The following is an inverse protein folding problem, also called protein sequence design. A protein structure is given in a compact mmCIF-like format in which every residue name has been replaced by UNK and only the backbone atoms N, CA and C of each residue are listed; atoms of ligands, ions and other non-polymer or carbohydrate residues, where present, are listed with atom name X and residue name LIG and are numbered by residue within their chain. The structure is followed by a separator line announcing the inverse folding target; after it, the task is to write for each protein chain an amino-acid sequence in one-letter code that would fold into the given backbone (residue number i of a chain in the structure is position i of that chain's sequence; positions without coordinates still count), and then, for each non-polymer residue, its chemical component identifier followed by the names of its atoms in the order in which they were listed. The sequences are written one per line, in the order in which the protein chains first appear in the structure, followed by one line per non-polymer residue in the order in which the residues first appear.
data_IF_997227732111
#
_entry.id   IF_997227732111
#
_cell.length_a   1.000
_cell.length_b   1.000
_cell.length_c   1.000
_cell.angle_alpha   90.00
_cell.angle_beta   90.00
_cell.angle_gamma   90.00
#
_symmetry.space_group_name_H-M   'P 1'
#
loop_
_entity.id
_entity.type
_entity.pdbx_description
1 polymer ?
#
# COMPACT_ATOMS: atom_id res chain seq x y z
N UNK A 1 -44.64 -11.34 0.11
CA UNK A 1 -44.97 -9.54 -0.11
C UNK A 1 -43.77 -8.91 0.76
N UNK A 2 -43.11 -9.18 1.79
CA UNK A 2 -42.56 -8.56 2.66
C UNK A 2 -41.39 -8.22 1.63
N UNK A 3 -40.17 -9.04 0.96
CA UNK A 3 -39.77 -8.65 0.13
C UNK A 3 -39.25 -7.59 -0.74
N UNK A 4 -40.24 -6.72 -1.26
CA UNK A 4 -40.60 -5.42 -1.88
C UNK A 4 -40.05 -3.82 -1.16
N UNK A 5 -39.94 -3.90 0.30
CA UNK A 5 -39.89 -3.02 0.99
C UNK A 5 -38.42 -2.28 1.18
N UNK A 6 -37.60 -3.26 0.92
CA UNK A 6 -35.98 -3.37 1.12
C UNK A 6 -35.32 -2.83 -0.26
N UNK A 7 -34.21 -2.84 -0.13
CA UNK A 7 -33.61 -2.95 -1.51
C UNK A 7 -33.11 -4.17 -1.66
N UNK A 8 -32.69 -4.28 -3.08
CA UNK A 8 -32.98 -5.55 -3.53
C UNK A 8 -30.98 -5.92 -3.36
N UNK A 9 -31.08 -7.45 -2.70
CA UNK A 9 -29.75 -7.88 -2.16
C UNK A 9 -29.75 -9.08 -2.93
N UNK A 10 -28.00 -8.97 -3.92
CA UNK A 10 -27.93 -10.63 -4.45
C UNK A 10 -28.22 -11.79 -3.63
N UNK A 11 -29.11 -12.91 -3.94
CA UNK A 11 -28.76 -13.87 -2.95
C UNK A 11 -28.10 -15.21 -3.98
N UNK A 12 -28.07 -15.31 -5.54
CA UNK A 12 -27.09 -16.26 -6.02
C UNK A 12 -26.56 -15.92 -7.38
N UNK A 13 -25.60 -15.85 -7.47
CA UNK A 13 -24.34 -15.88 -8.25
C UNK A 13 -24.05 -17.28 -9.07
N UNK A 14 -24.55 -17.18 -10.58
CA UNK A 14 -23.56 -18.30 -11.09
C UNK A 14 -22.51 -17.24 -11.89
N UNK A 15 -21.13 -17.88 -11.95
CA UNK A 15 -20.01 -17.18 -12.96
C UNK A 15 -19.92 -18.78 -13.70
N UNK A 16 -20.00 -18.66 -15.08
CA UNK A 16 -19.43 -19.39 -16.27
C UNK A 16 -18.09 -18.61 -16.86
N UNK A 17 -17.41 -19.57 -16.70
CA UNK A 17 -15.67 -19.20 -17.15
C UNK A 17 -15.41 -19.60 -17.71
N UNK A 18 -14.90 -19.21 -19.05
CA UNK A 18 -14.29 -19.50 -20.71
C UNK A 18 -15.45 -20.56 -21.41
N UNK A 19 -16.69 -20.25 -21.40
CA UNK A 19 -17.49 -20.75 -22.15
C UNK A 19 -17.44 -21.13 -23.02
N UNK A 20 -17.34 -22.45 -23.70
CA UNK A 20 -16.50 -23.06 -25.09
C UNK A 20 -15.18 -22.61 -25.56
N UNK A 21 -14.73 -22.26 -24.77
CA UNK A 21 -12.81 -21.75 -25.08
C UNK A 21 -12.02 -22.39 -24.18
N UNK A 22 -10.79 -23.52 -24.96
CA UNK A 22 -9.70 -24.12 -24.04
C UNK A 22 -8.69 -22.91 -23.92
N UNK A 23 -8.18 -22.33 -22.88
CA UNK A 23 -7.46 -21.24 -22.92
C UNK A 23 -6.13 -21.94 -23.01
N UNK A 24 -6.03 -23.49 -23.23
CA UNK A 24 -4.50 -23.92 -23.72
C UNK A 24 -4.83 -24.84 -24.89
N UNK A 25 -5.52 -24.46 -25.78
CA UNK A 25 -5.76 -24.64 -27.00
C UNK A 25 -4.44 -25.24 -27.86
N UNK A 26 -3.74 -24.09 -27.95
CA UNK A 26 -2.41 -24.56 -28.98
C UNK A 26 -1.54 -25.19 -28.55
N UNK A 27 -1.66 -25.87 -27.38
CA UNK A 27 -0.79 -26.88 -26.57
C UNK A 27 -1.74 -28.44 -26.48
N UNK A 28 -3.10 -27.97 -26.02
CA UNK A 28 -3.98 -29.36 -26.05
C UNK A 28 -4.07 -29.94 -27.53
N UNK A 29 -4.01 -29.27 -28.22
CA UNK A 29 -4.08 -29.46 -30.00
C UNK A 29 -2.94 -30.54 -30.55
N UNK A 30 -1.72 -30.16 -29.71
CA UNK A 30 -0.72 -30.65 -29.86
C UNK A 30 0.02 -31.98 -29.03
N UNK A 31 -1.22 -32.18 -28.44
CA UNK A 31 -1.26 -33.15 -27.23
C UNK A 31 0.01 -33.04 -26.06
N UNK A 32 0.19 -31.39 -26.04
CA UNK A 32 1.22 -31.03 -25.07
C UNK A 32 0.58 -30.82 -23.61
N UNK A 33 0.73 -31.51 -22.40
CA UNK A 33 0.27 -31.52 -20.87
C UNK A 33 1.49 -30.39 -20.54
N UNK A 34 0.94 -28.79 -20.33
CA UNK A 34 2.28 -28.49 -19.31
C UNK A 34 1.78 -28.68 -17.97
N UNK A 35 2.81 -29.38 -17.61
CA UNK A 35 3.36 -29.75 -16.35
C UNK A 35 4.13 -28.30 -15.32
N UNK A 36 4.09 -27.69 -14.50
CA UNK A 36 4.15 -26.57 -13.82
C UNK A 36 3.92 -26.21 -12.62
N UNK A 37 5.09 -26.18 -11.51
CA UNK A 37 5.26 -26.32 -10.52
C UNK A 37 3.79 -24.28 -9.82
N UNK A 38 3.72 -23.60 -10.54
CA UNK A 38 3.02 -22.87 -10.81
C UNK A 38 1.55 -23.15 -11.44
N UNK A 39 0.67 -23.38 -10.46
CA UNK A 39 -0.57 -23.42 -10.75
C UNK A 39 -2.20 -22.85 -10.72
N UNK A 40 -1.58 -21.63 -10.51
CA UNK A 40 -2.80 -20.33 -10.33
C UNK A 40 -3.35 -20.20 -11.61
N UNK A 41 -4.50 -19.97 -12.00
CA UNK A 41 -5.54 -19.65 -13.05
C UNK A 41 -5.39 -18.62 -13.48
N UNK A 42 -4.67 -17.52 -12.85
CA UNK A 42 -4.44 -16.31 -12.90
C UNK A 42 -2.88 -15.64 -13.37
N UNK A 43 -2.32 -16.42 -13.19
CA UNK A 43 -0.85 -16.58 -13.08
C UNK A 43 -0.05 -18.03 -13.76
N UNK A 44 -0.21 -18.72 -14.59
CA UNK A 44 0.02 -20.36 -14.64
C UNK A 44 1.14 -20.51 -15.50
N UNK A 45 1.59 -21.36 -15.27
CA UNK A 45 2.88 -21.78 -15.81
C UNK A 45 4.27 -20.99 -15.84
N UNK A 46 5.71 -21.06 -16.36
CA UNK A 46 6.15 -19.97 -15.96
C UNK A 46 6.51 -18.99 -17.37
N UNK A 47 5.68 -18.73 -17.66
CA UNK A 47 5.14 -17.59 -18.92
C UNK A 47 4.21 -16.96 -17.93
N UNK A 48 3.52 -17.59 -16.90
CA UNK A 48 2.71 -16.87 -15.92
C UNK A 48 1.58 -16.07 -17.03
N UNK A 49 0.94 -17.03 -18.26
CA UNK A 49 0.11 -17.18 -18.60
C UNK A 49 -1.40 -16.63 -17.40
N UNK A 50 -2.60 -15.74 -18.00
CA UNK A 50 -3.86 -16.00 -17.17
C UNK A 50 -4.44 -16.76 -18.10
N UNK A 51 -5.49 -18.00 -17.20
CA UNK A 51 -6.50 -18.97 -18.11
C UNK A 51 -7.44 -18.02 -18.15
N UNK A 52 -8.50 -17.04 -17.59
CA UNK A 52 -9.33 -16.61 -18.25
C UNK A 52 -9.79 -15.57 -19.28
N UNK A 53 -10.10 -15.94 -20.06
CA UNK A 53 -10.37 -15.40 -21.22
C UNK A 53 -11.80 -14.80 -20.97
N UNK A 54 -12.88 -15.34 -20.88
CA UNK A 54 -14.30 -14.86 -21.43
C UNK A 54 -15.07 -15.19 -19.32
N UNK A 55 -15.95 -14.48 -19.03
CA UNK A 55 -17.02 -14.68 -17.69
C UNK A 55 -18.18 -13.96 -18.07
N UNK A 56 -19.26 -15.26 -17.99
CA UNK A 56 -20.43 -14.92 -18.17
C UNK A 56 -21.01 -15.27 -16.72
N UNK A 57 -21.04 -13.65 -16.39
CA UNK A 57 -22.09 -13.58 -15.08
C UNK A 57 -24.04 -13.70 -15.11
N UNK A 58 -24.35 -14.66 -14.38
CA UNK A 58 -25.51 -14.25 -13.71
C UNK A 58 -25.81 -14.25 -12.37
N UNK A 59 -26.75 -13.81 -12.00
CA UNK A 59 -26.82 -13.33 -10.31
C UNK A 59 -28.52 -12.93 -10.60
N UNK A 60 -29.30 -13.42 -9.22
CA UNK A 60 -30.52 -13.41 -8.69
C UNK A 60 -30.82 -12.74 -7.67
N UNK A 61 -31.68 -11.44 -7.21
CA UNK A 61 -31.62 -10.37 -6.52
C UNK A 61 -32.84 -11.34 -5.74
N UNK A 62 -33.12 -10.57 -4.52
CA UNK A 62 -34.16 -10.84 -3.34
C UNK A 62 -35.54 -10.66 -4.21
N UNK A 63 -35.83 -9.74 -5.09
CA UNK A 63 -36.77 -9.33 -6.15
C UNK A 63 -37.01 -10.15 -7.16
N UNK A 64 -35.97 -11.23 -7.34
CA UNK A 64 -36.31 -12.33 -8.15
C UNK A 64 -35.72 -11.78 -9.84
N UNK A 65 -34.82 -10.80 -9.59
CA UNK A 65 -34.69 -9.98 -11.08
C UNK A 65 -33.54 -10.79 -11.22
N UNK A 66 -33.19 -10.95 -12.10
CA UNK A 66 -32.31 -11.50 -13.03
C UNK A 66 -31.35 -10.78 -13.90
N UNK A 67 -30.08 -10.52 -13.67
CA UNK A 67 -28.79 -10.09 -14.40
C UNK A 67 -28.23 -10.45 -15.11
N UNK A 68 -27.75 -10.56 -15.96
CA UNK A 68 -26.94 -11.10 -17.13
C UNK A 68 -25.71 -10.31 -17.51
N UNK A 69 -24.53 -10.78 -17.56
CA UNK A 69 -23.71 -9.93 -18.22
C UNK A 69 -22.86 -10.62 -18.89
N UNK A 70 -21.69 -10.18 -19.34
CA UNK A 70 -20.38 -10.63 -20.16
C UNK A 70 -19.17 -9.67 -19.66
N UNK A 71 -17.80 -10.44 -19.26
CA UNK A 71 -16.79 -9.91 -19.73
C UNK A 71 -15.81 -10.33 -20.15
N UNK A 72 -14.43 -9.97 -20.21
CA UNK A 72 -13.41 -10.38 -21.01
C UNK A 72 -11.82 -10.12 -20.21
N UNK A 73 -11.20 -11.48 -20.26
CA UNK A 73 -9.75 -11.40 -20.01
C UNK A 73 -10.39 -11.30 -18.31
N UNK A 74 -8.78 -11.15 -17.84
CA UNK A 74 -8.29 -10.81 -16.03
C UNK A 74 -9.12 -9.71 -15.65
N UNK A 75 -9.10 -8.39 -16.65
CA UNK A 75 -9.60 -6.87 -15.99
C UNK A 75 -11.34 -7.29 -15.84
N UNK A 76 -11.68 -7.78 -16.87
CA UNK A 76 -13.36 -8.02 -16.56
C UNK A 76 -13.60 -9.06 -15.70
N UNK A 77 -12.84 -10.07 -15.25
CA UNK A 77 -13.00 -10.68 -14.19
C UNK A 77 -12.93 -9.57 -12.93
N UNK A 78 -12.18 -8.82 -12.43
CA UNK A 78 -11.80 -8.01 -11.44
C UNK A 78 -13.29 -7.01 -11.31
N UNK A 79 -13.81 -6.30 -12.54
CA UNK A 79 -14.97 -5.51 -12.70
C UNK A 79 -15.89 -5.79 -12.12
N UNK A 80 -16.49 -7.92 -13.17
CA UNK A 80 -17.75 -8.56 -13.13
C UNK A 80 -17.67 -8.49 -11.16
N UNK A 81 -16.71 -9.20 -10.26
CA UNK A 81 -16.47 -9.25 -9.04
C UNK A 81 -16.41 -7.96 -8.27
N UNK A 82 -16.39 -6.99 -8.53
CA UNK A 82 -16.18 -5.47 -7.95
C UNK A 82 -17.83 -5.12 -8.13
N UNK A 83 -18.37 -5.22 -9.09
CA UNK A 83 -20.17 -5.03 -9.78
C UNK A 83 -20.75 -5.74 -8.66
N UNK A 84 -20.63 -7.32 -8.78
CA UNK A 84 -21.25 -7.63 -7.25
C UNK A 84 -21.09 -7.25 -6.02
N UNK A 85 -19.85 -6.79 -6.05
CA UNK A 85 -19.63 -6.88 -4.35
C UNK A 85 -20.09 -5.22 -4.33
N UNK A 86 -20.55 -4.26 -5.15
CA UNK A 86 -21.05 -3.03 -4.85
C UNK A 86 -21.55 -2.47 -3.70
N UNK A 87 -21.19 -1.82 -2.33
CA UNK A 87 -22.61 -1.68 -1.67
C UNK A 87 -23.81 -1.66 -1.53
N UNK A 88 -24.64 -1.31 -2.56
CA UNK A 88 -25.81 -1.66 -3.28
C UNK A 88 -26.50 -3.21 -2.84
N UNK A 89 -25.51 -3.70 -3.27
CA UNK A 89 -25.74 -5.72 -3.96
C UNK A 89 -25.73 -6.57 -2.41
N UNK A 90 -24.51 -6.52 -1.71
CA UNK A 90 -23.89 -7.12 -0.95
C UNK A 90 -23.29 -5.95 0.00
N UNK A 91 -24.74 -5.93 1.11
CA UNK A 91 -24.95 -5.60 2.48
C UNK A 91 -23.92 -5.82 3.45
N UNK A 92 -23.36 -4.71 4.28
CA UNK A 92 -22.37 -5.17 5.35
C UNK A 92 -22.56 -6.39 6.30
N UNK A 93 -23.79 -6.73 6.71
CA UNK A 93 -24.61 -7.32 7.13
C UNK A 93 -24.83 -8.64 6.81
N UNK A 94 -25.01 -8.95 5.26
CA UNK A 94 -25.41 -9.80 4.38
C UNK A 94 -24.56 -11.23 4.45
N UNK A 95 -24.53 -12.13 4.57
CA UNK A 95 -24.29 -13.08 3.75
C UNK A 95 -23.56 -13.06 2.56
N UNK A 96 -22.63 -13.96 2.26
CA UNK A 96 -22.22 -13.82 1.04
C UNK A 96 -23.11 -15.00 -0.13
N UNK A 97 -23.60 -14.12 -1.04
CA UNK A 97 -24.15 -14.98 -1.70
C UNK A 97 -23.81 -16.09 -2.54
N UNK A 98 -24.36 -17.32 -2.55
CA UNK A 98 -24.36 -18.45 -3.11
C UNK A 98 -23.84 -18.36 -4.19
N UNK A 99 -22.46 -18.92 -4.44
CA UNK A 99 -21.89 -18.75 -6.20
C UNK A 99 -21.50 -19.93 -6.45
N UNK A 100 -22.39 -20.47 -7.73
CA UNK A 100 -21.88 -21.52 -8.33
C UNK A 100 -20.99 -21.03 -9.32
N UNK A 101 -19.40 -20.93 -9.63
CA UNK A 101 -18.60 -21.36 -10.68
C UNK A 101 -18.21 -22.39 -11.25
N UNK A 102 -18.53 -22.43 -12.12
CA UNK A 102 -18.24 -23.52 -13.20
C UNK A 102 -17.11 -22.83 -14.60
N UNK A 103 -16.43 -23.89 -14.77
CA UNK A 103 -15.43 -23.59 -16.35
C UNK A 103 -15.99 -24.97 -17.13
N UNK A 104 -15.31 -24.75 -18.26
CA UNK A 104 -15.88 -25.75 -19.54
C UNK A 104 -14.79 -26.02 -20.61
N UNK A 105 -14.60 -27.35 -21.38
CA UNK A 105 -13.63 -26.94 -22.40
C UNK A 105 -11.92 -27.30 -22.40
N UNK A 106 -11.25 -27.59 -20.98
CA UNK A 106 -10.47 -27.53 -20.56
C UNK A 106 -9.96 -28.63 -19.59
N UNK A 107 -8.62 -29.42 -19.72
CA UNK A 107 -7.99 -29.97 -18.46
C UNK A 107 -7.87 -29.24 -17.32
N UNK A 108 -7.75 -28.19 -17.30
CA UNK A 108 -7.77 -27.05 -16.44
C UNK A 108 -9.14 -26.29 -15.66
N UNK A 109 -10.17 -26.65 -16.72
CA UNK A 109 -11.23 -25.91 -16.24
C UNK A 109 -11.90 -25.94 -14.56
N UNK A 110 -11.55 -27.50 -14.15
CA UNK A 110 -11.77 -27.39 -12.56
C UNK A 110 -10.87 -26.04 -11.54
N UNK A 111 -9.23 -26.21 -11.63
CA UNK A 111 -8.29 -24.95 -11.45
C UNK A 111 -8.90 -24.01 -11.41
N UNK A 112 -9.55 -23.66 -12.73
CA UNK A 112 -10.11 -22.20 -13.19
C UNK A 112 -11.25 -21.76 -11.87
N UNK A 113 -12.07 -22.72 -12.29
CA UNK A 113 -13.24 -22.20 -11.11
C UNK A 113 -12.93 -22.12 -9.98
N UNK A 114 -12.23 -23.35 -9.16
CA UNK A 114 -11.70 -23.20 -7.69
C UNK A 114 -10.87 -21.70 -7.78
N UNK A 115 -10.37 -21.11 -8.30
CA UNK A 115 -9.42 -20.19 -8.49
C UNK A 115 -10.10 -18.71 -8.25
N UNK A 116 -11.34 -18.55 -9.27
CA UNK A 116 -12.26 -17.71 -9.35
C UNK A 116 -13.17 -17.65 -7.66
N UNK A 117 -13.69 -18.62 -7.71
CA UNK A 117 -14.64 -18.99 -6.38
C UNK A 117 -13.80 -18.51 -4.82
N UNK A 118 -12.58 -18.93 -5.03
CA UNK A 118 -11.71 -18.53 -3.65
C UNK A 118 -11.44 -16.91 -4.25
N UNK A 119 -11.16 -16.13 -5.04
CA UNK A 119 -10.95 -14.77 -4.79
C UNK A 119 -12.21 -14.39 -4.45
N UNK A 120 -13.47 -14.55 -4.76
CA UNK A 120 -15.08 -14.40 -4.49
C UNK A 120 -14.91 -14.54 -2.68
N UNK A 121 -14.15 -15.27 -2.16
CA UNK A 121 -14.16 -16.09 -1.00
C UNK A 121 -13.17 -14.50 -0.35
N UNK A 122 -12.32 -14.38 -0.94
CA UNK A 122 -10.91 -13.52 -0.38
C UNK A 122 -11.97 -12.27 0.07
N UNK A 123 -12.25 -12.05 -1.40
CA UNK A 123 -13.21 -10.26 -1.69
C UNK A 123 -14.18 -10.05 0.00
N UNK A 124 -14.54 -11.35 -0.08
CA UNK A 124 -16.24 -11.05 0.85
C UNK A 124 -15.21 -10.97 2.30
N UNK A 125 -13.92 -11.94 2.69
CA UNK A 125 -13.43 -11.61 3.88
C UNK A 125 -12.55 -10.17 4.11
N UNK A 126 -12.14 -9.44 3.05
CA UNK A 126 -11.35 -8.03 2.80
C UNK A 126 -12.80 -7.07 3.34
N UNK A 127 -13.91 -7.13 2.29
CA UNK A 127 -14.74 -6.31 2.27
C UNK A 127 -15.58 -6.34 3.38
N UNK A 128 -16.31 -7.51 3.75
CA UNK A 128 -16.84 -7.63 5.32
C UNK A 128 -16.21 -6.42 6.52
N UNK A 129 -15.06 -6.37 6.47
CA UNK A 129 -14.61 -5.51 7.09
C UNK A 129 -14.74 -3.61 6.88
N UNK A 130 -15.31 -3.50 5.41
CA UNK A 130 -15.60 -2.09 5.47
C UNK A 130 -16.32 -1.37 6.08
N UNK A 131 -16.08 -0.23 6.53
CA UNK A 131 -16.78 0.80 7.28
C UNK A 131 -16.34 2.29 6.75
N UNK A 132 -16.91 3.07 7.31
CA UNK A 132 -16.64 4.62 6.99
C UNK A 132 -15.16 5.33 7.37
N UNK A 133 -14.42 4.21 8.68
CA UNK A 133 -13.47 4.69 8.73
C UNK A 133 -12.10 3.56 8.51
N UNK A 134 -12.62 2.56 7.56
CA UNK A 134 -11.84 1.78 7.36
C UNK A 134 -12.40 0.80 6.14
N UNK A 135 -11.24 1.17 4.84
CA UNK A 135 -11.07 0.47 3.83
C UNK A 135 -10.00 0.16 3.26
N UNK A 136 -10.13 -1.41 3.08
CA UNK A 136 -8.90 -2.56 2.69
C UNK A 136 -8.95 -2.19 1.39
N UNK A 137 -7.57 -2.77 0.91
CA UNK A 137 -7.40 -2.54 -0.37
C UNK A 137 -6.44 -4.37 -0.57
N UNK A 138 -7.89 -4.97 -1.18
CA UNK A 138 -7.28 -5.95 -1.89
C UNK A 138 -6.57 -5.59 -3.19
N UNK A 139 -5.01 -6.87 -3.27
CA UNK A 139 -4.35 -7.03 -4.09
C UNK A 139 -4.29 -8.47 -5.09
N UNK A 140 -4.60 -8.70 -5.85
CA UNK A 140 -4.76 -10.08 -6.94
C UNK A 140 -3.64 -9.43 -8.08
N UNK A 141 -2.88 -10.46 -8.24
CA UNK A 141 -1.88 -10.85 -8.57
C UNK A 141 -2.61 -11.45 -10.02
N UNK A 142 -2.50 -11.01 -11.25
CA UNK A 142 -2.93 -11.95 -12.53
C UNK A 142 -1.54 -11.52 -13.77
N UNK A 143 -0.99 -12.68 -14.09
CA UNK A 143 0.30 -12.63 -15.13
C UNK A 143 1.57 -12.08 -14.61
N UNK A 144 2.02 -10.83 -14.93
CA UNK A 144 2.57 -9.27 -14.93
C UNK A 144 2.05 -8.21 -14.20
N UNK A 145 1.16 -8.14 -13.99
CA UNK A 145 0.24 -7.06 -13.24
C UNK A 145 -0.28 -7.54 -12.24
N UNK A 146 -0.79 -6.57 -11.50
CA UNK A 146 -1.55 -6.40 -10.23
C UNK A 146 -3.11 -5.70 -10.21
N UNK A 147 -4.27 -6.11 -9.64
CA UNK A 147 -5.32 -5.65 -9.77
C UNK A 147 -5.55 -4.65 -8.14
N UNK A 148 -5.90 -3.53 -7.67
CA UNK A 148 -6.47 -3.60 -6.49
C UNK A 148 -7.32 -2.93 -6.35
N UNK A 149 -8.59 -3.76 -5.74
CA UNK A 149 -9.80 -3.40 -4.97
C UNK A 149 -9.83 -2.43 -4.02
N UNK A 150 -10.31 -1.61 -4.16
CA UNK A 150 -11.25 -0.34 -2.70
C UNK A 150 -12.13 0.10 -2.59
N UNK A 151 -12.54 0.40 -1.82
CA UNK A 151 -14.15 1.32 -1.60
C UNK A 151 -13.40 2.50 -1.73
N UNK A 152 -14.03 3.60 -2.44
CA UNK A 152 -14.04 4.80 -2.38
C UNK A 152 -15.41 5.66 -2.43
N UNK A 153 -16.02 6.15 -1.70
CA UNK A 153 -17.63 6.59 -1.39
C UNK A 153 -18.27 6.01 -1.55
N UNK A 154 -18.41 5.09 -1.16
CA UNK A 154 -19.13 3.36 -1.10
C UNK A 154 -19.22 2.80 -2.55
N UNK A 155 -18.30 3.15 -3.36
CA UNK A 155 -17.77 2.29 -4.59
C UNK A 155 -16.90 1.51 -4.27
N UNK A 156 -17.09 0.35 -4.91
CA UNK A 156 -15.54 -0.71 -5.25
C UNK A 156 -14.73 -0.45 -6.69
N UNK A 157 -13.42 0.43 -6.64
CA UNK A 157 -12.85 0.93 -7.61
C UNK A 157 -11.56 -0.23 -7.38
N UNK A 158 -11.62 -0.69 -9.22
CA UNK A 158 -10.75 -1.53 -9.28
C UNK A 158 -9.83 -0.59 -10.32
N UNK A 159 -8.21 -1.12 -9.71
CA UNK A 159 -6.94 -0.10 -9.93
C UNK A 159 -5.92 -1.42 -10.97
N UNK A 160 -6.08 -1.27 -12.47
CA UNK A 160 -5.11 -1.70 -12.76
C UNK A 160 -3.48 -1.19 -12.71
N UNK A 161 -2.52 -2.22 -12.16
CA UNK A 161 -1.39 -1.94 -12.00
C UNK A 161 -0.42 -2.34 -13.12
N UNK A 162 0.50 -1.68 -13.74
CA UNK A 162 1.42 -2.66 -14.70
C UNK A 162 1.97 -3.82 -13.93
N UNK A 163 2.64 -3.60 -13.52
CA UNK A 163 3.92 -4.24 -12.55
C UNK A 163 4.38 -4.36 -11.23
N UNK A 164 5.31 -4.83 -10.54
CA UNK A 164 5.74 -4.51 -9.04
C UNK A 164 6.38 -2.76 -9.16
N UNK A 165 6.79 -1.98 -9.93
CA UNK A 165 7.08 -0.44 -9.61
C UNK A 165 5.31 0.12 -9.34
N UNK A 166 5.18 -0.18 -10.07
CA UNK A 166 3.59 0.48 -9.82
C UNK A 166 2.90 0.00 -8.86
N UNK A 167 2.91 -0.84 -8.51
CA UNK A 167 2.50 -1.65 -6.83
C UNK A 167 3.22 -0.48 -5.74
N UNK A 168 4.48 -0.54 -5.86
CA UNK A 168 4.75 0.33 -4.99
C UNK A 168 4.36 1.74 -4.79
N UNK A 169 4.58 2.34 -5.65
CA UNK A 169 3.45 3.31 -6.48
C UNK A 169 2.51 4.09 -5.61
N UNK A 170 1.09 2.76 -6.28
CA UNK A 170 0.25 2.67 -5.89
C UNK A 170 -0.27 2.57 -3.96
N UNK A 171 0.60 2.04 -3.32
CA UNK A 171 0.64 1.62 -1.92
C UNK A 171 1.23 2.85 -1.61
N UNK A 172 2.29 3.69 -2.03
CA UNK A 172 2.80 4.97 -1.74
C UNK A 172 1.26 6.35 -1.75
N UNK A 173 0.76 6.14 -2.16
CA UNK A 173 -0.79 7.04 -2.48
C UNK A 173 -1.44 7.17 -1.00
N UNK A 174 -1.78 7.92 -0.49
CA UNK A 174 -2.04 8.60 0.49
C UNK A 174 -3.64 8.01 0.74
N UNK A 175 -3.89 7.60 1.87
CA UNK A 175 -5.30 7.05 2.32
C UNK A 175 -6.48 8.35 2.93
N UNK A 176 -7.55 8.23 2.65
CA UNK A 176 -8.95 8.76 3.53
C UNK A 176 -8.81 8.39 4.95
N UNK A 177 -9.03 7.00 5.04
CA UNK A 177 -9.46 6.30 6.46
C UNK A 177 -7.83 5.32 6.45
N UNK A 178 -8.24 4.66 7.32
CA UNK A 178 -7.34 3.56 7.66
C UNK A 178 -7.81 2.32 6.21
N UNK A 179 -6.77 1.61 5.61
CA UNK A 179 -6.77 1.32 4.08
C UNK A 179 -5.62 0.27 4.55
N UNK A 180 -6.00 -0.74 5.23
CA UNK A 180 -4.10 -2.09 5.12
C UNK A 180 -4.51 -2.56 3.88
N UNK A 181 -3.63 -2.98 2.94
CA UNK A 181 -3.62 -3.51 1.64
C UNK A 181 -3.71 -4.91 2.19
N UNK A 182 -4.02 -5.88 1.18
CA UNK A 182 -4.20 -7.32 1.80
C UNK A 182 -3.88 -8.17 0.74
N UNK A 183 -2.71 -9.57 -0.06
CA UNK A 183 -2.87 -9.95 -0.93
C UNK A 183 -3.85 -11.67 -0.59
N UNK A 184 -4.44 -11.57 -1.86
CA UNK A 184 -5.16 -12.96 -2.05
C UNK A 184 -4.44 -13.90 -1.57
N UNK A 185 -5.13 -15.10 -1.38
CA UNK A 185 -4.67 -16.49 -0.47
C UNK A 185 -3.69 -16.93 -1.85
N UNK A 186 -3.84 -16.56 -2.73
CA UNK A 186 -2.53 -17.61 -4.20
C UNK A 186 -1.75 -16.56 -3.94
N UNK A 187 -1.31 -15.65 -3.65
CA UNK A 187 -0.23 -15.10 -3.42
C UNK A 187 1.21 -15.28 -2.61
N UNK A 188 2.29 -14.81 -3.11
CA UNK A 188 3.69 -15.45 -2.19
C UNK A 188 2.90 -14.93 -0.89
N UNK A 189 2.51 -16.09 -0.11
CA UNK A 189 3.03 -15.86 1.63
C UNK A 189 4.18 -15.17 2.24
N UNK A 190 5.30 -15.16 1.46
CA UNK A 190 6.29 -15.50 1.92
C UNK A 190 7.15 -14.21 1.23
N UNK A 191 6.50 -13.55 0.52
CA UNK A 191 7.24 -12.14 -0.06
C UNK A 191 7.33 -11.13 0.91
N UNK A 192 7.59 -10.64 0.79
CA UNK A 192 8.25 -9.69 1.75
C UNK A 192 7.08 -7.94 1.67
N UNK A 193 6.32 -7.62 1.02
CA UNK A 193 4.91 -7.31 0.91
C UNK A 193 3.92 -7.87 1.48
N UNK A 194 3.55 -9.09 1.16
CA UNK A 194 2.67 -10.06 1.69
C UNK A 194 3.14 -9.93 3.54
N UNK A 195 3.86 -10.12 4.06
CA UNK A 195 4.79 -10.44 5.39
C UNK A 195 4.51 -9.12 6.22
N UNK A 196 5.09 -7.76 5.68
CA UNK A 196 4.65 -6.81 5.87
C UNK A 196 3.40 -6.58 5.73
N UNK A 197 2.52 -6.44 5.38
CA UNK A 197 0.79 -6.48 5.51
C UNK A 197 0.00 -7.22 6.29
N UNK A 198 0.56 -8.05 6.72
CA UNK A 198 -0.11 -8.90 8.05
C UNK A 198 0.41 -8.46 9.49
N UNK A 199 1.52 -7.63 9.13
CA UNK A 199 1.44 -6.65 10.90
C UNK A 199 1.00 -5.44 11.22
N UNK A 200 0.07 -4.88 9.32
CA UNK A 200 -0.06 -3.58 9.78
C UNK A 200 -1.09 -3.20 10.80
N UNK A 201 -0.98 -2.18 11.52
CA UNK A 201 -1.73 -1.90 13.34
C UNK A 201 -2.09 -0.40 12.33
N UNK A 202 -3.36 -0.33 13.03
CA UNK A 202 -4.37 0.93 12.91
C UNK A 202 -3.49 2.14 13.76
N UNK A 203 -3.53 3.05 13.50
CA UNK A 203 -2.67 4.00 14.38
C UNK A 203 -1.24 4.16 14.94
N UNK A 204 -0.66 3.26 13.99
CA UNK A 204 0.98 3.11 14.65
C UNK A 204 1.51 3.44 12.84
N UNK A 205 2.93 4.66 13.22
CA UNK A 205 3.39 4.16 11.78
C UNK A 205 4.86 2.95 12.37
N UNK A 206 4.96 2.34 11.27
CA UNK A 206 6.22 0.66 11.57
C UNK A 206 6.52 0.99 10.64
N UNK A 207 7.91 1.91 11.13
CA UNK A 207 9.50 1.78 10.61
C UNK A 207 9.62 0.20 10.80
N UNK A 208 10.18 -0.58 9.11
CA UNK A 208 10.71 -1.38 9.00
C UNK A 208 11.82 -1.15 8.18
N UNK A 209 13.02 -2.03 8.52
CA UNK A 209 14.39 -1.80 7.80
C UNK A 209 14.91 -3.44 7.28
N UNK A 210 15.43 -3.49 6.25
CA UNK A 210 16.29 -4.74 5.87
C UNK A 210 17.72 -3.99 5.82
N UNK A 211 18.58 -4.87 6.90
CA UNK A 211 19.58 -4.61 6.16
C UNK A 211 20.56 -5.48 5.26
N UNK A 212 20.79 -5.25 4.13
CA UNK A 212 22.05 -5.49 3.02
C UNK A 212 23.27 -5.38 3.35
N UNK A 213 24.26 -5.34 2.81
CA UNK A 213 25.56 -5.67 2.69
C UNK A 213 26.28 -4.18 3.06
N UNK A 214 26.10 -3.23 2.63
CA UNK A 214 26.50 -1.49 2.78
C UNK A 214 25.17 -0.70 2.63
N UNK A 215 24.11 -1.12 2.26
CA UNK A 215 22.52 -0.39 1.86
C UNK A 215 21.83 -1.08 3.55
N UNK A 216 20.84 -0.41 3.49
CA UNK A 216 19.62 -0.72 4.15
C UNK A 216 18.16 -0.46 3.39
N UNK A 217 17.34 -1.09 3.20
CA UNK A 217 15.94 -0.87 2.32
C UNK A 217 14.92 -0.73 3.93
N UNK A 218 14.67 1.07 3.66
CA UNK A 218 13.43 1.18 4.70
C UNK A 218 12.11 1.15 4.11
N UNK A 219 11.04 0.66 5.01
CA UNK A 219 9.83 0.56 4.58
C UNK A 219 8.90 1.03 5.85
N UNK A 220 8.30 2.24 5.50
CA UNK A 220 7.58 3.18 6.77
C UNK A 220 6.25 2.75 6.12
N UNK A 221 5.26 1.95 6.93
CA UNK A 221 4.01 2.07 6.91
C UNK A 221 3.35 2.95 8.07
N UNK A 222 2.92 4.13 7.31
CA UNK A 222 1.77 5.54 8.35
C UNK A 222 0.55 4.66 8.48
N UNK A 223 0.32 5.61 9.64
CA UNK A 223 -1.15 5.23 10.21
C UNK A 223 -2.03 4.57 9.66
N UNK A 224 -2.38 4.93 8.52
CA UNK A 224 -3.57 4.62 7.77
C UNK A 224 -3.24 3.78 6.14
N UNK A 225 -2.01 3.53 6.22
CA UNK A 225 -1.34 2.34 5.34
C UNK A 225 -0.89 2.51 3.90
N UNK A 226 -0.70 3.78 4.13
CA UNK A 226 0.47 3.94 2.30
C UNK A 226 1.75 3.57 3.23
N UNK A 227 2.28 3.20 2.02
CA UNK A 227 3.77 2.65 1.94
C UNK A 227 4.70 3.51 1.90
N UNK A 228 6.01 4.14 2.34
CA UNK A 228 6.97 5.01 2.17
C UNK A 228 8.50 3.72 1.79
N UNK A 229 9.09 3.75 0.97
CA UNK A 229 9.86 2.82 0.54
C UNK A 229 11.33 3.69 -0.10
N UNK A 230 12.56 3.56 0.60
CA UNK A 230 14.09 4.15 0.87
C UNK A 230 15.11 3.45 0.73
N UNK A 231 15.61 3.66 0.31
CA UNK A 231 17.32 3.03 0.17
C UNK A 231 18.28 3.68 0.49
N UNK A 232 19.24 3.57 2.07
CA UNK A 232 20.39 4.36 2.48
C UNK A 232 21.48 3.70 2.55
N UNK A 233 22.64 4.16 2.27
CA UNK A 233 23.75 3.61 2.96
C UNK A 233 23.61 3.51 4.05
N UNK A 234 24.29 2.03 4.80
CA UNK A 234 24.09 1.82 5.72
C UNK A 234 25.56 1.70 6.67
N UNK A 235 25.31 2.45 7.90
CA UNK A 235 26.31 2.61 8.74
C UNK A 235 26.29 1.74 10.34
N UNK A 236 25.06 2.04 10.55
CA UNK A 236 24.27 1.56 11.73
C UNK A 236 23.07 1.24 12.07
N UNK A 237 22.25 0.79 12.72
CA UNK A 237 20.78 0.35 13.01
C UNK A 237 20.36 2.49 13.42
N UNK A 238 21.09 2.93 14.72
CA UNK A 238 20.82 3.85 15.34
C UNK A 238 20.98 5.02 14.43
N UNK A 239 21.89 5.62 14.09
CA UNK A 239 22.21 6.35 12.62
C UNK A 239 21.18 6.25 11.70
N UNK A 240 20.54 4.42 11.51
CA UNK A 240 19.36 4.86 10.49
C UNK A 240 18.00 5.42 11.06
N UNK A 241 17.76 4.63 12.17
CA UNK A 241 16.50 4.66 12.90
C UNK A 241 16.33 6.06 13.78
N UNK A 242 16.92 6.58 14.36
CA UNK A 242 17.24 7.70 15.42
C UNK A 242 16.23 8.88 14.15
N UNK A 243 17.21 9.27 12.83
CA UNK A 243 16.42 10.67 12.50
C UNK A 243 15.57 10.31 12.07
N UNK A 244 14.76 9.41 11.33
CA UNK A 244 13.26 8.41 11.17
C UNK A 244 12.22 8.70 12.00
N UNK A 245 12.77 8.18 13.47
CA UNK A 245 11.62 8.15 14.41
C UNK A 245 11.39 9.74 14.95
N UNK A 246 12.53 10.52 15.42
CA UNK A 246 12.41 11.69 15.24
C UNK A 246 11.45 12.52 14.35
N UNK A 247 11.83 12.58 13.06
CA UNK A 247 11.10 12.78 11.79
C UNK A 247 9.67 12.27 11.61
N UNK A 248 9.35 11.14 12.20
CA UNK A 248 8.21 10.80 12.84
C UNK A 248 7.30 11.30 14.25
N UNK A 249 8.30 11.44 14.83
CA UNK A 249 7.82 12.55 16.02
C UNK A 249 7.10 13.71 16.02
N UNK A 250 8.14 14.82 15.39
CA UNK A 250 7.93 15.57 14.97
C UNK A 250 6.81 16.30 13.80
N UNK A 251 6.40 15.33 13.00
CA UNK A 251 5.51 15.49 12.13
C UNK A 251 3.79 15.02 13.06
N UNK A 252 4.25 14.25 14.36
CA UNK A 252 2.91 13.73 15.00
C UNK A 252 2.57 15.12 15.64
N UNK A 253 3.36 15.31 16.22
CA UNK A 253 3.28 16.45 17.04
C UNK A 253 2.27 17.72 16.40
N UNK A 254 2.93 18.01 15.32
CA UNK A 254 2.72 19.36 15.06
C UNK A 254 1.13 19.19 14.41
N UNK A 255 0.98 17.64 13.32
CA UNK A 255 -0.24 17.38 13.25
C UNK A 255 -1.40 17.43 14.33
N UNK A 256 -0.73 16.83 16.10
CA UNK A 256 -1.28 17.13 17.43
C UNK A 256 -1.72 18.51 17.51
N UNK A 257 -0.98 19.48 16.88
CA UNK A 257 -1.17 20.42 17.91
C UNK A 257 -2.09 21.71 16.86
N UNK A 258 -1.73 21.01 15.40
CA UNK A 258 -3.01 22.25 14.31
C UNK A 258 -4.81 21.11 14.76
N UNK A 259 -4.52 19.94 15.02
CA UNK A 259 -5.46 19.02 15.29
C UNK A 259 -6.12 19.18 17.04
N UNK A 260 -5.80 19.76 17.77
CA UNK A 260 -5.74 20.37 18.87
C UNK A 260 -6.64 21.57 18.95
N UNK A 261 -6.06 22.39 18.18
CA UNK A 261 -6.42 24.04 17.84
C UNK A 261 -8.07 24.46 17.03
N UNK A 262 -8.15 23.39 16.29
CA UNK A 262 -9.38 23.34 15.39
C UNK A 262 -10.41 22.21 15.81
N UNK A 263 -10.05 21.12 16.30
CA UNK A 263 -11.09 20.60 17.29
C UNK A 263 -11.34 19.67 18.58
N UNK A 264 -10.05 19.91 18.96
CA UNK A 264 -9.70 19.84 20.72
C UNK A 264 -9.53 18.10 20.85
N UNK A 265 -9.43 17.59 19.61
CA UNK A 265 -8.96 16.04 19.14
C UNK A 265 -7.85 15.84 19.94
N UNK A 266 -7.24 15.01 20.27
CA UNK A 266 -6.07 13.92 20.46
C UNK A 266 -5.64 13.12 19.73
N UNK A 267 -4.27 13.60 18.26
CA UNK A 267 -3.59 12.10 17.63
C UNK A 267 -3.18 11.61 18.77
N UNK A 268 -3.90 10.42 18.66
CA UNK A 268 -2.73 9.02 19.49
C UNK A 268 -2.32 8.20 18.16
N UNK A 269 -1.06 8.74 18.10
CA UNK A 269 -0.26 7.58 16.92
C UNK A 269 0.97 6.92 17.71
N UNK A 270 1.18 5.89 17.22
CA UNK A 270 2.77 5.28 17.98
C UNK A 270 3.61 4.97 17.07
N UNK A 271 5.16 4.90 17.37
CA UNK A 271 5.92 4.80 17.15
C UNK A 271 6.37 3.01 17.26
N UNK A 272 6.52 2.05 15.85
CA UNK A 272 7.00 1.01 16.15
C UNK A 272 8.22 0.89 15.02
N UNK A 273 9.21 0.09 15.77
CA UNK A 273 10.54 0.09 14.81
C UNK A 273 10.56 -2.05 14.50
N UNK A 274 11.17 -1.82 13.48
CA UNK A 274 11.34 -3.65 13.33
C UNK A 274 12.53 -3.77 12.35
N UNK A 275 13.53 -4.64 12.62
CA UNK A 275 14.24 -5.59 11.83
C UNK A 275 13.42 -6.60 11.08
N UNK A 276 13.84 -6.79 9.82
CA UNK A 276 13.59 -7.40 9.06
C UNK A 276 14.66 -8.62 8.79
N UNK A 277 15.02 -9.75 8.82
CA UNK A 277 15.68 -10.81 8.79
C UNK A 277 14.94 -12.19 8.01
N UNK A 278 15.73 -12.59 7.01
CA UNK A 278 15.61 -13.78 6.24
C UNK A 278 15.95 -15.22 6.93
N UNK A 279 15.41 -15.55 7.42
CA UNK A 279 16.27 -16.67 8.18
C UNK A 279 15.23 -18.23 7.64
N UNK A 280 15.73 -18.78 7.05
CA UNK A 280 15.32 -20.55 6.43
C UNK A 280 14.70 -20.18 5.24
N UNK A 281 14.19 -18.79 4.64
CA UNK A 281 13.36 -18.33 3.69
C UNK A 281 11.72 -18.31 4.40
N UNK A 282 12.39 -17.75 5.20
CA UNK A 282 10.96 -17.37 5.83
C UNK A 282 11.31 -15.93 6.61
N UNK A 283 10.98 -14.65 6.46
CA UNK A 283 11.09 -13.35 6.75
C UNK A 283 10.91 -13.52 8.81
N UNK A 284 11.32 -12.54 9.83
CA UNK A 284 11.18 -12.66 11.05
C UNK A 284 11.51 -11.50 11.17
N UNK A 285 10.51 -10.66 11.92
CA UNK A 285 10.63 -10.03 12.74
C UNK A 285 11.14 -9.47 14.33
N UNK A 286 12.17 -8.36 13.91
CA UNK A 286 12.62 -8.36 15.04
C UNK A 286 12.80 -6.96 16.01
N UNK A 287 12.08 -7.11 17.10
CA UNK A 287 11.18 -4.83 17.24
C UNK A 287 12.68 -4.65 17.67
N UNK A 288 12.86 -3.61 17.24
CA UNK A 288 13.92 -2.84 17.62
C UNK A 288 13.62 -1.79 18.87
N UNK A 289 14.01 -1.38 19.84
CA UNK A 289 13.68 -0.66 21.03
C UNK A 289 14.79 0.53 20.92
N UNK A 290 14.73 1.59 20.55
CA UNK A 290 15.92 3.05 20.66
C UNK A 290 15.27 3.72 22.08
N UNK A 291 16.94 3.56 22.65
CA UNK A 291 16.46 4.68 23.96
C UNK A 291 16.37 6.03 23.65
N UNK A 292 15.48 6.54 24.17
CA UNK A 292 15.07 7.91 24.37
C UNK A 292 16.13 9.11 24.55
N UNK A 293 17.20 8.42 25.54
CA UNK A 293 18.58 9.98 25.39
C UNK A 293 18.86 10.01 24.36
N UNK A 294 19.10 8.80 23.52
CA UNK A 294 19.57 8.76 21.95
C UNK A 294 18.88 9.31 21.11
N UNK A 295 17.73 9.33 21.10
CA UNK A 295 16.57 10.33 20.27
C UNK A 295 17.06 11.74 20.06
N UNK A 296 17.42 12.29 21.71
CA UNK A 296 18.20 13.77 21.46
C UNK A 296 19.39 13.85 21.03
N UNK A 297 20.46 12.69 20.62
CA UNK A 297 21.67 12.86 20.34
C UNK A 297 21.71 12.93 19.07
N UNK A 298 22.42 13.64 17.82
CA UNK A 298 23.13 14.39 17.20
C UNK A 298 22.51 15.62 16.20
N UNK A 299 23.03 15.74 15.38
CA UNK A 299 22.43 17.46 14.58
C UNK A 299 20.93 17.29 14.10
N UNK A 300 20.09 18.26 14.43
CA UNK A 300 19.00 18.93 14.23
C UNK A 300 19.09 19.36 12.56
N UNK A 301 18.36 18.32 11.58
CA UNK A 301 18.31 19.23 10.65
C UNK A 301 16.78 20.08 9.92
N UNK A 302 16.43 20.74 10.29
CA UNK A 302 15.05 21.47 10.50
C UNK A 302 14.59 22.24 9.07
N UNK A 303 13.75 21.47 8.57
CA UNK A 303 13.46 22.61 7.08
C UNK A 303 12.23 23.37 7.77
N UNK A 304 12.41 24.67 7.30
CA UNK A 304 10.95 25.90 7.23
C UNK A 304 10.61 26.25 5.63
N UNK A 305 9.59 27.01 5.68
CA UNK A 305 9.52 27.53 4.52
C UNK A 305 9.22 29.33 5.03
N UNK A 306 9.47 30.32 4.44
CA UNK A 306 9.66 31.38 4.40
C UNK A 306 8.59 32.00 3.48
N UNK A 307 7.30 32.61 4.39
CA UNK A 307 6.11 32.83 3.16
C UNK A 307 6.47 34.10 2.51
N UNK A 308 7.36 34.85 3.17
CA UNK A 308 7.71 36.12 2.36
C UNK A 308 8.42 35.77 1.25
N UNK A 309 9.68 34.82 1.47
CA UNK A 309 10.37 35.08 0.50
C UNK A 309 10.22 33.61 -0.65
N UNK A 310 8.85 33.23 0.22
CA UNK A 310 8.46 31.90 -0.71
C UNK A 310 9.61 30.96 -1.14
N UNK A 311 10.63 30.43 -0.48
CA UNK A 311 12.02 29.59 -0.41
C UNK A 311 12.40 29.24 1.02
N UNK A 312 12.73 28.22 1.07
CA UNK A 312 13.01 26.87 2.11
C UNK A 312 14.22 27.57 2.63
N UNK A 313 14.36 27.54 4.00
CA UNK A 313 15.18 27.57 5.07
C UNK A 313 15.53 26.77 5.87
N UNK A 314 16.64 26.04 5.66
CA UNK A 314 17.74 24.59 6.38
C UNK A 314 18.48 25.56 7.53
N UNK A 315 17.35 24.88 8.88
CA UNK A 315 18.34 25.45 10.02
C UNK A 315 19.24 23.69 10.81
N UNK A 316 20.26 23.91 10.86
CA UNK A 316 21.27 22.71 11.22
C UNK A 316 21.31 23.20 12.60
N UNK A 317 21.03 22.85 13.71
CA UNK A 317 20.74 23.90 14.96
C UNK A 317 20.45 24.73 15.22
N UNK A 318 21.46 25.38 15.54
CA UNK A 318 21.29 27.20 15.43
C UNK A 318 21.59 27.89 14.73
N UNK A 319 22.24 26.58 13.68
CA UNK A 319 22.75 27.75 12.65
C UNK A 319 21.67 27.48 11.17
N UNK A 320 21.13 29.03 10.34
CA UNK A 320 20.11 28.92 9.08
C UNK A 320 21.17 29.14 8.38
N UNK A 321 20.67 28.44 6.77
CA UNK A 321 20.69 28.93 5.75
C UNK A 321 19.46 28.95 4.80
N UNK A 322 19.70 30.25 4.77
CA UNK A 322 18.88 30.72 3.33
C UNK A 322 18.91 30.68 1.98
N UNK A 323 17.69 30.35 0.99
CA UNK A 323 18.03 30.80 -0.14
C UNK A 323 18.36 32.10 -0.45
N UNK A 324 18.02 33.27 0.25
CA UNK A 324 17.87 34.73 0.46
C UNK A 324 19.96 34.90 0.10
N UNK A 325 20.63 34.20 1.35
CA UNK A 325 21.90 34.59 1.44
C UNK A 325 22.98 33.20 0.51
N UNK A 326 22.57 32.49 -0.21
CA UNK A 326 23.16 31.32 -0.65
C UNK A 326 22.74 30.91 -2.07
N UNK A 327 21.26 31.66 -2.81
CA UNK A 327 20.56 31.30 -3.68
C UNK A 327 20.68 29.35 -4.01
N UNK A 328 20.91 29.02 -5.16
CA UNK A 328 20.53 27.71 -5.39
C UNK A 328 21.80 26.40 -4.99
N UNK A 329 22.89 27.28 -3.86
CA UNK A 329 23.62 26.70 -3.14
C UNK A 329 23.05 26.72 -1.76
N UNK A 330 22.21 26.81 -1.48
CA UNK A 330 21.50 26.65 0.02
C UNK A 330 21.93 25.36 0.77
N UNK A 331 21.26 24.23 -0.47
CA UNK A 331 20.98 22.38 0.00
C UNK A 331 23.06 22.99 0.30
N UNK A 332 23.81 23.03 -0.84
CA UNK A 332 25.72 22.58 -0.64
C UNK A 332 25.52 23.30 0.73
N UNK A 333 25.85 23.99 0.55
CA UNK A 333 26.03 24.83 2.12
C UNK A 333 25.46 24.67 3.39
N UNK A 334 23.91 24.28 3.21
CA UNK A 334 24.13 23.26 5.13
C UNK A 334 24.70 22.19 4.82
N UNK A 335 24.77 21.46 3.53
CA UNK A 335 25.21 19.55 3.61
C UNK A 335 26.57 20.19 3.88
N UNK A 336 27.36 20.93 3.62
CA UNK A 336 28.69 21.29 3.76
C UNK A 336 28.75 21.37 5.49
N UNK A 337 28.26 22.47 6.32
CA UNK A 337 28.34 22.66 7.54
C UNK A 337 27.69 21.42 8.15
N UNK A 338 26.63 20.37 8.37
CA UNK A 338 26.37 19.26 8.49
C UNK A 338 27.46 18.02 8.78
N UNK A 339 28.27 17.70 7.24
CA UNK A 339 29.42 17.00 7.50
C UNK A 339 30.77 17.54 7.99
N UNK A 340 30.65 18.97 8.22
CA UNK A 340 32.03 19.07 8.50
C UNK A 340 31.43 19.39 10.42
N UNK A 341 30.34 19.43 10.83
CA UNK A 341 30.03 18.97 12.60
C UNK A 341 29.79 17.43 12.60
N UNK A 342 30.14 16.33 11.60
CA UNK A 342 29.64 15.07 11.95
C UNK A 342 30.93 14.57 12.91
N UNK A 343 31.07 13.84 14.14
CA UNK A 343 31.67 13.51 15.06
C UNK A 343 32.82 12.45 14.51
N UNK A 344 31.57 11.46 13.86
CA UNK A 344 32.26 9.92 13.03
C UNK A 344 32.66 10.54 11.64
N UNK A 345 33.62 9.52 10.70
CA UNK A 345 34.03 9.84 10.05
C UNK A 345 33.56 8.79 9.08
N UNK A 346 32.21 8.12 9.33
CA UNK A 346 31.37 7.14 8.89
C UNK A 346 30.46 7.60 7.44
N UNK A 347 30.43 7.03 6.20
CA UNK A 347 29.90 7.72 5.55
C UNK A 347 28.52 7.11 5.81
N UNK A 348 27.57 8.34 6.28
CA UNK A 348 25.88 7.80 5.86
C UNK A 348 25.05 9.30 5.20
N UNK A 349 24.51 9.33 5.19
CA UNK A 349 23.50 10.00 4.19
C UNK A 349 23.00 11.44 5.47
N UNK A 350 22.82 12.77 4.92
CA UNK A 350 22.23 13.76 5.70
C UNK A 350 20.78 13.48 5.65
N UNK A 351 20.16 13.37 6.90
CA UNK A 351 19.00 13.00 7.38
C UNK A 351 18.13 14.64 8.45
N UNK A 352 16.89 14.56 7.10
CA UNK A 352 16.14 15.93 7.81
C UNK A 352 15.68 14.96 9.06
N UNK A 353 15.76 15.79 9.88
CA UNK A 353 14.92 15.30 11.51
C UNK A 353 13.86 16.18 11.78
N UNK A 354 13.28 17.04 11.21
CA UNK A 354 11.83 18.07 11.28
C UNK A 354 11.86 18.67 9.70
N UNK A 355 10.47 19.20 9.40
CA UNK A 355 9.67 20.06 8.47
C UNK A 355 8.93 20.66 8.68
N UNK A 356 8.47 21.74 8.50
CA UNK A 356 7.62 22.87 9.08
C UNK A 356 7.39 23.52 7.92
N UNK A 357 6.38 23.08 6.91
CA UNK A 357 6.40 24.04 5.97
C UNK A 357 4.84 23.93 5.54
N UNK A 358 4.41 25.15 5.04
CA UNK A 358 2.79 25.47 4.73
C UNK A 358 2.28 23.75 4.28
N UNK A 359 1.05 23.66 3.85
CA UNK A 359 0.18 22.36 3.58
C UNK A 359 0.53 22.37 1.98
N UNK A 360 0.34 23.54 1.39
CA UNK A 360 0.42 23.56 -0.20
C UNK A 360 2.34 22.88 -0.55
N UNK A 361 3.20 23.05 0.36
CA UNK A 361 4.21 22.05 0.23
C UNK A 361 4.11 20.99 0.15
N UNK A 362 3.84 20.33 0.89
CA UNK A 362 3.34 18.87 1.57
C UNK A 362 2.30 18.45 -0.09
N UNK A 363 1.81 19.41 -0.42
CA UNK A 363 0.42 18.57 -1.68
C UNK A 363 -0.23 18.46 -1.24
N UNK A 364 -1.30 19.29 -0.20
CA UNK A 364 -2.28 19.15 0.61
C UNK A 364 -3.19 20.81 0.90
N UNK A 365 -4.12 20.13 0.42
CA UNK A 365 -5.27 21.19 0.68
C UNK A 365 -5.73 21.56 2.33
N UNK A 366 -5.89 20.63 2.63
CA UNK A 366 -6.80 20.45 3.68
C UNK A 366 -6.01 19.88 5.46
N UNK A 367 -5.76 20.40 6.26
CA UNK A 367 -5.40 20.43 8.13
C UNK A 367 -5.82 18.87 8.36
N UNK A 368 -6.74 18.19 7.81
CA UNK A 368 -7.42 16.78 8.03
C UNK A 368 -6.98 16.11 7.00
N UNK A 369 -6.68 16.05 5.92
CA UNK A 369 -6.15 15.13 4.73
C UNK A 369 -4.42 14.53 4.86
N UNK A 370 -3.89 15.46 5.97
CA UNK A 370 -2.16 15.32 6.80
C UNK A 370 -2.13 14.33 7.17
N UNK A 371 -1.02 13.42 6.73
CA UNK A 371 -0.84 12.18 7.06
C UNK A 371 0.75 12.08 6.73
N UNK A 372 1.17 10.99 7.78
CA UNK A 372 2.99 10.95 7.72
C UNK A 372 3.59 10.53 6.35
N UNK A 373 3.06 9.72 5.41
CA UNK A 373 3.48 10.16 3.86
C UNK A 373 3.62 11.52 3.41
N UNK A 374 2.94 12.21 3.74
CA UNK A 374 3.37 13.66 2.74
C UNK A 374 4.59 14.20 3.66
N UNK A 375 4.85 13.78 4.67
CA UNK A 375 6.11 14.59 5.17
C UNK A 375 7.21 13.26 4.80
N UNK A 376 6.92 12.43 4.69
CA UNK A 376 7.66 11.00 4.27
C UNK A 376 8.50 11.43 2.64
N UNK A 377 7.07 11.90 1.89
CA UNK A 377 7.87 12.12 0.28
C UNK A 377 7.97 13.64 -0.05
N UNK A 378 7.98 14.68 1.25
CA UNK A 378 8.44 15.92 1.39
C UNK A 378 10.05 15.54 1.52
N UNK A 379 10.38 15.11 2.55
CA UNK A 379 11.41 14.51 3.49
C UNK A 379 12.54 14.01 1.86
N UNK A 380 12.35 12.88 1.45
CA UNK A 380 12.98 11.59 0.29
C UNK A 380 13.17 13.11 -0.71
N UNK A 381 12.34 14.07 -1.06
CA UNK A 381 13.07 14.81 -2.25
C UNK A 381 13.89 16.02 -1.74
N UNK A 382 14.18 16.36 -0.41
CA UNK A 382 14.97 17.80 0.05
C UNK A 382 16.01 16.96 0.52
N UNK A 383 16.16 15.48 0.87
CA UNK A 383 17.66 14.99 1.24
C UNK A 383 17.84 14.22 0.22
N UNK A 384 17.18 14.18 -0.93
CA UNK A 384 17.72 13.80 -2.29
C UNK A 384 18.52 15.42 -3.17
N UNK A 385 18.32 16.60 -2.52
CA UNK A 385 18.84 17.64 -3.17
C UNK A 385 19.75 17.98 -1.74
N UNK A 386 19.90 17.65 -0.96
CA UNK A 386 20.43 17.74 0.68
C UNK A 386 22.02 16.54 0.22
N UNK A 387 21.98 15.71 -0.50
CA UNK A 387 23.12 14.81 -0.57
C UNK A 387 23.60 14.35 -2.08
N UNK A 388 22.65 15.21 -2.96
CA UNK A 388 23.45 15.04 -4.36
C UNK A 388 25.17 16.27 -4.18
#
# INVERSE_FOLDING_TARGET
MEDFQQQPVISHIMLVINSGLDPMSEFTEQGVNLTSERSDALSFGSKRRNLIHTVDMMYRNSWNEIIVAKYTGSSGLMECLADVFSTSMIGRNQELPQLICSSYSSPRAMSVAKRVTALFEDMGEAFKKYTRNVSPRLIVQSSHSYFMMQFFDGKMAVKTIKNEAGLWQALAQPQPVYSPFIFDRFADKNSLLSVISLQHKRGIVQIYYVELVDVAQLYILDEKGSLHVEEHEFANEEILLQPYVKFVQASIERRGLAAYEKNKERLNISIECYLLEKVNQTWTFNKVELESDALEQGMQVRITYDSIAQQPHIYCDNKVFSSMDYGNDVYKKAAAYVLKARRSAEPYPIYITDIDVPLQELGVTGSTDVQTIHFLAYKQRVEQKLNA
#
